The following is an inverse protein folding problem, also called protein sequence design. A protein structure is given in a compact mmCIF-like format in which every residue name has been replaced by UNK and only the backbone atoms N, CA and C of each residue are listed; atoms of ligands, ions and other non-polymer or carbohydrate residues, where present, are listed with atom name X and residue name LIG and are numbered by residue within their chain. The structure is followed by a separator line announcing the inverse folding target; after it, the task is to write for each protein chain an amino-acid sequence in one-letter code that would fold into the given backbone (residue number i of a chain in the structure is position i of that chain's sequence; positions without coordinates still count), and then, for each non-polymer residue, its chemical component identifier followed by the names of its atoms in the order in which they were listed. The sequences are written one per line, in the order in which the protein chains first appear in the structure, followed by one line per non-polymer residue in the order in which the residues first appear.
data_IF_156528234856
#
_entry.id   IF_156528234856
#
_cell.length_a   1.000
_cell.length_b   1.000
_cell.length_c   1.000
_cell.angle_alpha   90.00
_cell.angle_beta   90.00
_cell.angle_gamma   90.00
#
_symmetry.space_group_name_H-M   'P 1'
#
loop_
_entity.id
_entity.type
_entity.pdbx_description
1 polymer ?
#
# COMPACT_ATOMS: atom_id res chain seq x y z
N UNK A 1 -39.47 -22.94 -27.72
CA UNK A 1 -38.85 -22.31 -26.71
C UNK A 1 -40.08 -22.76 -25.39
N UNK A 2 -39.21 -23.27 -24.65
CA UNK A 2 -39.85 -23.81 -23.05
C UNK A 2 -40.21 -22.64 -21.83
N UNK A 3 -40.90 -21.81 -22.15
CA UNK A 3 -41.40 -21.20 -21.28
C UNK A 3 -41.21 -21.68 -19.30
N UNK A 4 -40.23 -21.24 -18.95
CA UNK A 4 -39.49 -21.37 -17.43
C UNK A 4 -40.03 -21.19 -16.90
N UNK A 5 -41.33 -21.37 -16.01
CA UNK A 5 -42.88 -21.32 -15.07
C UNK A 5 -42.56 -20.46 -13.89
N UNK A 6 -42.98 -19.07 -13.44
CA UNK A 6 -43.02 -18.57 -12.31
C UNK A 6 -42.37 -19.38 -10.68
N UNK A 7 -42.08 -20.49 -10.88
CA UNK A 7 -42.07 -21.19 -9.58
C UNK A 7 -40.39 -21.36 -9.66
N UNK A 8 -39.60 -21.43 -10.85
CA UNK A 8 -38.37 -21.49 -11.14
C UNK A 8 -37.62 -20.28 -10.69
N UNK A 9 -38.31 -19.30 -11.02
CA UNK A 9 -37.49 -17.74 -10.62
C UNK A 9 -37.10 -17.54 -9.27
N UNK A 10 -38.01 -17.79 -8.57
CA UNK A 10 -38.36 -17.30 -6.97
C UNK A 10 -36.99 -18.60 -6.61
N UNK A 11 -36.73 -19.75 -6.51
CA UNK A 11 -35.81 -20.05 -6.05
C UNK A 11 -34.32 -19.65 -6.52
N UNK A 12 -34.50 -19.16 -7.62
CA UNK A 12 -33.15 -18.80 -8.39
C UNK A 12 -32.36 -17.89 -7.58
N UNK A 13 -33.84 -16.60 -7.80
CA UNK A 13 -33.54 -15.28 -6.65
C UNK A 13 -32.85 -16.04 -5.51
N UNK A 14 -33.52 -16.41 -4.75
CA UNK A 14 -33.36 -16.63 -3.11
C UNK A 14 -31.92 -16.75 -3.40
N UNK A 15 -31.76 -17.83 -3.65
CA UNK A 15 -29.83 -18.75 -3.62
C UNK A 15 -29.09 -17.35 -4.39
N UNK A 16 -29.37 -16.60 -5.38
CA UNK A 16 -28.41 -15.43 -5.54
C UNK A 16 -28.58 -14.26 -4.41
N UNK A 17 -28.94 -14.00 -3.59
CA UNK A 17 -29.82 -13.15 -2.52
C UNK A 17 -28.73 -13.82 -1.29
N UNK A 18 -28.75 -15.13 -1.23
CA UNK A 18 -28.57 -15.97 -0.21
C UNK A 18 -26.57 -16.22 -0.28
N UNK A 19 -26.10 -16.25 -1.41
CA UNK A 19 -24.51 -16.20 -1.82
C UNK A 19 -24.21 -14.89 -1.63
N UNK A 20 -25.31 -13.37 -2.36
CA UNK A 20 -24.37 -12.06 -1.94
C UNK A 20 -24.29 -11.78 -0.61
N UNK A 21 -25.62 -11.96 -0.16
CA UNK A 21 -25.18 -11.81 1.37
C UNK A 21 -23.88 -12.44 2.25
N UNK A 22 -24.03 -13.93 2.03
CA UNK A 22 -22.62 -14.53 2.74
C UNK A 22 -21.59 -14.32 2.00
N UNK A 23 -21.48 -13.76 1.19
CA UNK A 23 -20.26 -13.18 0.53
C UNK A 23 -19.68 -12.02 1.10
N UNK A 24 -20.88 -11.01 1.45
CA UNK A 24 -20.67 -9.97 2.22
C UNK A 24 -20.62 -10.10 3.41
N UNK A 25 -20.87 -10.77 4.08
CA UNK A 25 -21.09 -11.14 5.42
C UNK A 25 -19.77 -11.91 5.67
N UNK A 26 -18.87 -12.95 4.81
CA UNK A 26 -18.04 -13.48 4.81
C UNK A 26 -16.56 -12.49 4.76
N UNK A 27 -16.69 -11.44 3.40
CA UNK A 27 -15.98 -10.38 3.60
C UNK A 27 -15.78 -9.13 4.73
N UNK A 28 -16.72 -9.17 5.73
CA UNK A 28 -17.11 -7.84 6.53
C UNK A 28 -16.27 -8.96 7.98
N UNK A 29 -16.27 -10.34 8.45
CA UNK A 29 -15.78 -11.10 9.24
C UNK A 29 -14.16 -11.32 8.99
N UNK A 30 -13.97 -11.20 7.53
CA UNK A 30 -12.59 -11.16 7.52
C UNK A 30 -11.83 -10.56 7.45
N UNK A 31 -12.16 -8.90 7.40
CA UNK A 31 -11.90 -7.62 7.85
C UNK A 31 -11.52 -7.48 9.30
N UNK A 32 -12.29 -7.98 10.49
CA UNK A 32 -12.53 -8.18 11.42
C UNK A 32 -11.67 -8.85 12.13
N UNK A 33 -11.22 -10.11 11.56
CA UNK A 33 -10.68 -11.55 12.05
C UNK A 33 -11.48 -12.09 13.06
N UNK A 34 -12.68 -11.67 12.77
CA UNK A 34 -13.75 -12.16 13.90
C UNK A 34 -14.06 -13.73 13.57
N UNK A 35 -13.38 -14.83 14.30
CA UNK A 35 -13.79 -16.03 14.08
C UNK A 35 -14.53 -16.91 14.49
N UNK A 36 -15.93 -16.20 15.40
CA UNK A 36 -17.28 -16.46 15.29
C UNK A 36 -17.92 -15.65 14.06
N UNK A 37 -17.69 -14.75 13.89
CA UNK A 37 -18.43 -13.99 13.07
C UNK A 37 -18.39 -14.75 11.91
N UNK A 38 -17.04 -15.19 11.29
CA UNK A 38 -16.76 -15.98 10.13
C UNK A 38 -17.16 -17.44 9.90
N UNK A 39 -17.21 -17.72 11.27
CA UNK A 39 -18.17 -19.74 11.58
C UNK A 39 -19.68 -19.12 11.16
N UNK A 40 -20.17 -18.33 11.76
CA UNK A 40 -22.04 -17.80 11.05
C UNK A 40 -22.18 -17.69 10.11
N UNK A 41 -21.33 -16.63 10.01
CA UNK A 41 -21.79 -16.12 7.81
C UNK A 41 -21.31 -17.27 6.88
N UNK A 42 -19.92 -18.28 7.39
CA UNK A 42 -19.92 -19.14 6.56
C UNK A 42 -21.01 -20.33 6.63
N UNK A 43 -21.62 -20.58 7.91
CA UNK A 43 -22.24 -21.82 7.99
C UNK A 43 -23.67 -20.96 7.82
N UNK A 44 -24.23 -19.96 7.76
CA UNK A 44 -25.86 -19.51 7.00
C UNK A 44 -25.65 -19.91 5.80
N UNK A 45 -24.53 -19.33 5.20
CA UNK A 45 -24.16 -19.05 3.53
C UNK A 45 -24.55 -21.13 2.90
N UNK A 46 -23.88 -21.63 3.49
CA UNK A 46 -23.49 -23.28 3.34
C UNK A 46 -24.99 -23.77 3.39
N UNK A 47 -25.65 -23.51 4.61
CA UNK A 47 -26.96 -24.05 5.11
C UNK A 47 -28.49 -23.32 3.72
N UNK A 48 -28.25 -22.19 3.64
CA UNK A 48 -29.20 -21.27 2.68
C UNK A 48 -28.75 -22.02 1.14
N UNK A 49 -27.65 -22.13 0.31
CA UNK A 49 -27.21 -23.30 -0.15
C UNK A 49 -27.72 -24.77 -0.53
N UNK A 50 -27.42 -25.48 0.89
CA UNK A 50 -28.18 -26.27 0.91
C UNK A 50 -29.58 -26.69 0.80
N UNK A 51 -30.30 -25.69 1.64
CA UNK A 51 -32.08 -25.52 1.65
C UNK A 51 -32.52 -25.05 -0.19
N UNK A 52 -31.72 -24.29 -0.74
CA UNK A 52 -32.31 -24.04 -1.89
C UNK A 52 -31.64 -25.17 -3.18
N UNK A 53 -31.01 -25.52 -3.06
CA UNK A 53 -30.71 -26.64 -3.59
C UNK A 53 -31.84 -27.95 -3.71
N UNK A 54 -31.73 -28.20 -2.43
CA UNK A 54 -32.62 -29.44 -2.48
C UNK A 54 -34.06 -29.07 -2.44
N UNK A 55 -34.78 -27.28 -2.50
CA UNK A 55 -35.74 -27.40 -3.00
C UNK A 55 -35.78 -27.43 -4.47
N UNK A 56 -34.38 -27.13 -5.01
CA UNK A 56 -34.81 -26.71 -7.07
C UNK A 56 -34.75 -28.22 -7.56
N UNK A 57 -34.23 -29.72 -6.53
CA UNK A 57 -33.79 -30.73 -7.17
C UNK A 57 -35.59 -31.41 -7.24
N UNK A 58 -36.44 -30.46 -6.11
CA UNK A 58 -37.87 -31.67 -5.69
C UNK A 58 -38.42 -30.57 -7.19
N UNK A 59 -38.47 -29.57 -8.17
CA UNK A 59 -39.45 -28.86 -9.47
C UNK A 59 -39.03 -29.87 -10.25
N UNK A 60 -38.27 -30.69 -10.50
CA UNK A 60 -38.33 -31.64 -11.93
C UNK A 60 -36.54 -31.30 -12.34
N UNK A 61 -36.50 -32.18 -13.51
CA UNK A 61 -35.03 -32.36 -14.34
C UNK A 61 -34.26 -30.94 -14.76
N UNK A 62 -35.55 -29.75 -14.88
CA UNK A 62 -34.99 -28.29 -15.22
C UNK A 62 -33.99 -27.87 -13.88
N UNK A 63 -34.52 -28.53 -12.34
CA UNK A 63 -33.98 -27.78 -11.30
C UNK A 63 -32.35 -28.45 -10.84
N UNK A 64 -31.87 -29.07 -11.78
CA UNK A 64 -30.82 -29.93 -11.40
C UNK A 64 -29.51 -28.80 -12.39
N UNK A 65 -30.15 -28.76 -13.26
CA UNK A 65 -29.23 -27.92 -14.44
C UNK A 65 -29.08 -26.38 -13.79
N UNK A 66 -29.84 -26.07 -13.40
CA UNK A 66 -29.81 -24.60 -12.74
C UNK A 66 -28.82 -24.33 -11.25
N UNK A 67 -28.90 -25.86 -10.46
CA UNK A 67 -28.18 -25.60 -9.89
C UNK A 67 -26.83 -25.88 -9.89
N UNK A 68 -26.38 -26.85 -10.98
CA UNK A 68 -25.21 -26.82 -11.44
C UNK A 68 -24.72 -26.01 -12.43
N UNK A 69 -25.34 -24.70 -12.74
CA UNK A 69 -24.94 -23.69 -12.98
C UNK A 69 -25.02 -22.40 -12.05
N UNK A 70 -25.26 -22.43 -10.94
CA UNK A 70 -25.15 -21.57 -9.88
C UNK A 70 -23.43 -22.42 -9.25
N UNK A 71 -23.42 -23.72 -8.70
CA UNK A 71 -22.67 -24.37 -8.28
C UNK A 71 -21.11 -23.58 -8.87
N UNK A 72 -21.36 -23.64 -10.78
CA UNK A 72 -20.34 -22.86 -11.42
C UNK A 72 -20.10 -21.92 -11.20
N UNK A 73 -21.14 -21.29 -11.44
CA UNK A 73 -21.02 -18.96 -11.15
C UNK A 73 -20.66 -18.59 -10.11
N UNK A 74 -21.02 -19.82 -8.53
CA UNK A 74 -20.80 -19.28 -7.41
C UNK A 74 -19.16 -19.76 -6.97
N UNK A 75 -18.58 -21.08 -7.74
CA UNK A 75 -17.25 -21.30 -7.96
C UNK A 75 -16.54 -20.66 -8.22
N UNK A 76 -16.53 -20.00 -9.89
CA UNK A 76 -15.90 -18.59 -10.54
C UNK A 76 -16.04 -17.23 -9.75
N UNK A 77 -16.82 -16.89 -9.26
CA UNK A 77 -17.39 -15.62 -8.04
C UNK A 77 -16.28 -15.96 -6.90
N UNK A 78 -16.50 -16.89 -6.24
CA UNK A 78 -15.51 -17.12 -5.39
C UNK A 78 -13.98 -17.21 -5.85
N UNK A 79 -13.64 -17.78 -6.49
CA UNK A 79 -12.42 -17.94 -7.14
C UNK A 79 -11.95 -16.05 -7.45
N UNK A 80 -12.49 -15.69 -8.19
CA UNK A 80 -12.33 -14.17 -8.51
C UNK A 80 -12.10 -13.62 -7.23
N UNK A 81 -12.75 -13.16 -6.16
CA UNK A 81 -12.92 -12.85 -4.98
C UNK A 81 -11.50 -12.96 -4.68
N UNK A 82 -11.14 -14.36 -4.39
CA UNK A 82 -9.69 -15.15 -3.71
C UNK A 82 -9.02 -14.24 -4.50
N UNK A 83 -8.86 -14.01 -5.51
CA UNK A 83 -7.89 -13.45 -6.39
C UNK A 83 -7.86 -12.01 -6.24
N UNK A 84 -9.00 -11.58 -6.37
CA UNK A 84 -8.70 -10.57 -5.70
C UNK A 84 -8.39 -9.73 -4.47
N UNK A 85 -9.05 -10.74 -3.65
CA UNK A 85 -8.39 -10.44 -2.15
C UNK A 85 -6.65 -10.70 -2.19
N UNK A 86 -6.25 -11.84 -2.65
CA UNK A 86 -4.54 -12.01 -2.59
C UNK A 86 -3.96 -10.51 -3.03
N UNK A 87 -4.62 -10.41 -4.66
CA UNK A 87 -4.01 -8.79 -5.27
C UNK A 87 -4.05 -7.65 -4.10
N UNK A 88 -4.90 -7.56 -3.69
CA UNK A 88 -5.09 -6.36 -2.54
C UNK A 88 -4.26 -6.18 -1.65
N UNK A 89 -4.47 -8.01 -0.83
CA UNK A 89 -2.95 -8.00 0.04
C UNK A 89 -1.55 -7.72 -0.29
N UNK A 90 -1.31 -8.38 -1.67
CA UNK A 90 -0.20 -7.64 -2.13
C UNK A 90 0.31 -6.42 -2.54
N UNK A 91 -0.83 -5.81 -2.88
CA UNK A 91 -0.44 -4.23 -3.37
C UNK A 91 -0.68 -3.44 -2.01
N UNK A 92 -1.19 -4.04 -0.88
CA UNK A 92 -1.17 -3.51 0.68
C UNK A 92 0.34 -3.46 1.17
N UNK A 93 1.00 -4.67 1.06
CA UNK A 93 2.37 -4.85 1.55
C UNK A 93 3.25 -3.91 0.15
N UNK A 94 3.15 -3.97 -0.75
CA UNK A 94 3.92 -3.13 -1.59
C UNK A 94 3.87 -1.11 -1.35
N UNK A 95 2.79 -1.19 -0.75
CA UNK A 95 2.17 0.11 -0.13
C UNK A 95 3.23 0.17 0.66
N UNK A 96 3.13 -0.36 1.53
CA UNK A 96 3.71 -0.38 2.96
C UNK A 96 5.53 -0.09 2.91
N UNK A 97 5.77 -1.25 1.80
CA UNK A 97 7.50 -1.31 1.95
C UNK A 97 7.78 0.17 1.17
N UNK A 98 6.89 0.98 -0.13
CA UNK A 98 7.11 1.43 -0.62
C UNK A 98 6.98 3.03 0.41
N UNK A 99 6.43 2.81 1.55
CA UNK A 99 5.88 3.99 2.59
C UNK A 99 7.46 4.11 3.59
N UNK A 100 7.79 2.54 4.19
CA UNK A 100 8.57 2.28 4.87
C UNK A 100 10.22 2.85 4.46
N UNK A 101 10.61 2.39 2.79
CA UNK A 101 11.52 2.93 2.10
C UNK A 101 11.73 4.77 2.08
N UNK A 102 10.50 5.18 1.88
CA UNK A 102 10.71 6.69 1.48
C UNK A 102 10.71 7.32 3.00
N UNK A 103 10.66 6.76 4.39
CA UNK A 103 10.21 6.81 5.67
C UNK A 103 12.15 6.63 5.70
N UNK A 104 12.50 6.24 5.32
CA UNK A 104 14.56 5.82 5.84
C UNK A 104 15.06 6.60 5.16
N UNK A 105 14.56 6.95 3.96
CA UNK A 105 15.43 8.35 3.04
C UNK A 105 14.96 9.64 3.63
N UNK A 106 13.51 9.79 4.50
CA UNK A 106 13.43 11.24 5.05
C UNK A 106 13.91 11.39 6.24
N UNK A 107 14.35 10.00 7.18
CA UNK A 107 14.84 9.74 8.03
C UNK A 107 16.81 10.16 7.82
N UNK A 108 17.22 9.84 6.78
CA UNK A 108 18.69 9.98 6.43
C UNK A 108 18.83 11.75 6.03
N UNK A 109 17.70 12.67 5.49
CA UNK A 109 17.60 13.62 5.03
C UNK A 109 17.59 14.46 6.35
N UNK A 110 16.48 14.04 7.25
CA UNK A 110 17.02 14.98 8.91
C UNK A 110 18.09 14.87 9.37
N UNK A 111 18.81 13.85 9.36
CA UNK A 111 19.88 13.43 10.18
C UNK A 111 21.13 14.53 9.36
N UNK A 112 20.94 14.52 8.20
CA UNK A 112 21.97 15.37 7.39
C UNK A 112 21.08 17.08 7.98
N UNK A 113 20.30 17.05 8.05
CA UNK A 113 19.73 18.55 8.43
C UNK A 113 20.36 18.94 9.46
N UNK A 114 20.09 17.80 10.63
CA UNK A 114 19.99 17.81 12.25
C UNK A 114 21.91 18.13 12.07
N UNK A 115 22.57 17.59 11.36
CA UNK A 115 24.16 18.00 11.46
C UNK A 115 24.00 19.10 10.90
N UNK A 116 23.52 19.59 10.18
CA UNK A 116 24.31 21.08 9.27
C UNK A 116 23.58 21.85 10.41
N UNK A 117 22.57 22.03 10.99
CA UNK A 117 22.08 22.78 12.18
C UNK A 117 22.90 23.35 13.48
N UNK A 118 23.53 22.31 13.55
CA UNK A 118 24.74 22.25 14.51
C UNK A 118 26.17 22.97 14.36
N UNK A 119 26.31 23.67 12.83
CA UNK A 119 27.54 23.95 12.34
C UNK A 119 26.85 25.38 12.15
N UNK A 120 25.69 25.99 11.58
CA UNK A 120 24.92 27.11 11.63
C UNK A 120 24.80 27.54 13.12
N UNK A 121 24.12 26.63 14.13
CA UNK A 121 23.64 26.90 15.24
C UNK A 121 24.47 27.34 16.39
N UNK A 122 25.88 26.48 16.70
CA UNK A 122 26.93 26.42 17.22
C UNK A 122 27.79 27.31 17.06
N UNK A 123 28.13 28.48 18.07
CA UNK A 123 29.26 29.72 17.50
C UNK A 123 30.59 28.61 17.87
N UNK A 124 30.97 27.70 19.05
CA UNK A 124 32.41 27.34 18.64
C UNK A 124 32.69 26.60 16.78
N UNK A 125 31.60 25.74 16.96
CA UNK A 125 31.67 24.59 15.76
C UNK A 125 32.01 25.15 14.32
N UNK A 126 30.93 26.59 14.34
CA UNK A 126 31.24 27.80 13.21
C UNK A 126 32.41 28.19 13.10
N UNK A 127 33.11 29.12 14.85
CA UNK A 127 34.33 29.39 14.37
C UNK A 127 35.46 28.11 14.06
N UNK A 128 35.41 26.64 14.34
CA UNK A 128 35.78 25.87 14.03
C UNK A 128 35.94 25.40 12.30
N UNK A 129 35.00 25.70 12.01
CA UNK A 129 34.98 24.83 10.20
C UNK A 129 34.31 26.69 9.67
N UNK A 130 35.08 27.54 9.62
CA UNK A 130 34.55 28.90 9.03
C UNK A 130 34.38 28.50 7.31
N UNK A 131 35.18 27.36 6.95
CA UNK A 131 34.65 27.31 5.21
C UNK A 131 33.17 26.48 5.00
N UNK A 132 32.59 25.82 5.84
CA UNK A 132 31.44 25.64 5.45
C UNK A 132 30.12 26.84 5.82
N UNK A 133 30.43 27.76 6.56
CA UNK A 133 29.93 29.28 6.44
C UNK A 133 29.87 30.15 5.11
N UNK A 134 31.23 29.61 4.67
CA UNK A 134 31.52 30.47 3.17
C UNK A 134 30.94 30.13 2.30
N UNK A 135 29.83 30.87 1.64
CA UNK A 135 28.94 30.44 0.36
C UNK A 135 29.94 30.46 -0.72
N UNK A 136 31.06 30.91 -0.73
CA UNK A 136 32.19 31.04 -1.72
C UNK A 136 33.02 30.03 -2.04
N UNK A 137 32.56 29.27 -0.59
CA UNK A 137 33.52 27.91 -1.26
C UNK A 137 32.93 27.34 -1.97
N UNK A 138 33.42 26.30 -3.21
CA UNK A 138 32.82 25.42 -4.45
C UNK A 138 31.76 24.04 -3.55
N UNK A 139 32.74 23.95 -2.37
CA UNK A 139 32.01 22.67 -2.03
C UNK A 139 30.90 23.09 -0.87
N UNK A 140 30.89 23.79 -0.25
CA UNK A 140 29.76 24.38 0.27
C UNK A 140 28.61 25.25 -0.96
N UNK A 141 28.72 25.56 -1.50
CA UNK A 141 27.81 26.22 -2.44
C UNK A 141 27.16 24.57 -3.34
N UNK A 142 27.87 23.63 -3.38
CA UNK A 142 27.43 22.45 -4.20
C UNK A 142 26.46 21.93 -3.05
N UNK A 143 26.81 21.45 -1.84
CA UNK A 143 26.18 20.98 -0.54
C UNK A 143 24.62 21.66 -0.36
N UNK A 144 24.65 23.36 -0.84
CA UNK A 144 23.60 24.23 -0.58
C UNK A 144 22.50 24.40 -1.58
N UNK A 145 23.31 23.57 -2.96
CA UNK A 145 22.67 22.97 -4.36
C UNK A 145 22.20 21.90 -4.20
N UNK A 146 22.06 20.87 -3.44
CA UNK A 146 22.01 19.51 -3.26
C UNK A 146 20.97 19.44 -1.97
N UNK A 147 21.09 20.15 -1.61
CA UNK A 147 19.65 20.57 -0.01
C UNK A 147 18.97 21.28 -0.42
N UNK A 148 18.99 22.14 -1.18
CA UNK A 148 17.65 22.75 -2.03
C UNK A 148 17.16 21.66 -3.45
N UNK A 149 17.63 20.88 -3.92
CA UNK A 149 17.31 19.50 -4.54
C UNK A 149 16.50 18.59 -3.74
N UNK A 150 17.00 18.53 -2.71
CA UNK A 150 16.57 17.33 -2.08
C UNK A 150 14.99 18.05 -1.41
N UNK A 151 15.02 19.02 -0.98
CA UNK A 151 13.66 19.81 -0.55
C UNK A 151 12.76 19.61 -1.42
N UNK A 152 13.27 20.26 -2.65
CA UNK A 152 12.08 20.09 -4.11
C UNK A 152 12.07 19.30 -4.56
N UNK A 153 12.56 17.96 -4.09
CA UNK A 153 12.21 16.60 -4.93
C UNK A 153 11.18 16.26 -3.24
N UNK A 154 11.15 16.84 -2.32
CA UNK A 154 10.34 15.96 -0.97
C UNK A 154 9.44 15.56 -1.29
N UNK A 155 9.36 14.15 -1.37
CA UNK A 155 7.52 13.53 -1.16
C UNK A 155 6.48 14.40 -0.19
N UNK A 156 5.53 15.20 -0.50
CA UNK A 156 4.20 14.86 0.29
C UNK A 156 3.82 13.96 0.58
N UNK A 157 3.85 13.61 2.05
CA UNK A 157 3.59 12.10 3.05
C UNK A 157 2.10 12.13 2.74
N UNK A 158 1.40 12.94 2.30
CA UNK A 158 0.01 12.58 2.41
C UNK A 158 -0.79 12.59 0.66
N UNK A 159 0.23 13.09 -0.36
CA UNK A 159 -0.01 12.55 -1.79
C UNK A 159 0.09 11.67 -2.11
N UNK A 160 0.96 10.85 -1.97
CA UNK A 160 0.75 9.76 -2.53
C UNK A 160 1.75 9.16 -3.42
N UNK A 161 3.13 9.74 -3.41
CA UNK A 161 4.14 10.72 -4.30
C UNK A 161 4.40 8.62 -5.19
N UNK A 162 4.33 9.04 -6.50
CA UNK A 162 5.16 7.57 -7.42
C UNK A 162 6.33 7.47 -7.16
N UNK A 163 6.59 5.81 -8.18
CA UNK A 163 7.33 5.24 -7.86
C UNK A 163 8.88 6.19 -8.59
N UNK A 164 8.76 6.82 -9.30
CA UNK A 164 9.48 7.42 -9.82
C UNK A 164 10.00 9.00 -8.66
N UNK A 165 9.08 9.62 -8.45
CA UNK A 165 9.51 10.39 -7.31
C UNK A 165 10.09 10.04 -6.32
N UNK A 166 9.62 9.29 -5.49
CA UNK A 166 10.76 8.24 -4.65
C UNK A 166 11.82 7.84 -4.89
N UNK A 167 12.44 7.69 -6.33
CA UNK A 167 13.77 7.23 -6.76
C UNK A 167 14.64 8.46 -6.90
N UNK A 168 13.89 9.55 -7.44
CA UNK A 168 14.90 11.13 -7.33
C UNK A 168 14.71 11.73 -6.08
N UNK A 169 13.99 11.46 -5.07
CA UNK A 169 14.21 11.92 -4.08
C UNK A 169 15.31 10.83 -3.25
N UNK A 170 15.56 9.95 -3.42
CA UNK A 170 16.61 8.87 -2.75
C UNK A 170 17.77 9.64 -2.96
N UNK A 171 18.23 9.41 -4.54
CA UNK A 171 19.13 10.12 -5.28
C UNK A 171 19.49 11.55 -4.74
N UNK A 172 18.85 12.24 -4.97
CA UNK A 172 18.82 13.47 -4.49
C UNK A 172 19.54 13.44 -3.24
N UNK A 173 19.02 12.78 -2.11
CA UNK A 173 19.42 12.90 -0.63
C UNK A 173 20.61 11.97 -0.40
N UNK A 174 21.06 11.13 -1.39
CA UNK A 174 22.60 10.77 -1.57
C UNK A 174 23.45 11.51 -2.26
N UNK A 175 23.00 12.13 -3.22
CA UNK A 175 24.33 13.30 -3.18
C UNK A 175 24.62 14.56 -2.83
N UNK A 176 23.08 14.85 -1.67
CA UNK A 176 23.03 15.78 -0.52
C UNK A 176 24.44 15.15 0.85
N UNK A 177 24.37 13.88 0.77
CA UNK A 177 24.85 13.09 2.01
C UNK A 177 26.30 13.03 1.67
N UNK A 178 26.72 12.58 0.55
CA UNK A 178 28.37 13.22 -0.13
C UNK A 178 28.62 14.77 -0.68
N UNK A 179 27.51 15.61 -0.75
CA UNK A 179 28.19 17.04 -1.02
C UNK A 179 28.43 17.38 0.56
N UNK A 180 28.03 17.42 1.51
CA UNK A 180 28.15 17.78 2.95
C UNK A 180 29.44 17.22 3.11
N UNK A 181 29.84 15.67 3.18
CA UNK A 181 30.52 15.09 3.34
C UNK A 181 32.09 15.47 2.80
N UNK A 182 31.86 15.64 1.51
CA UNK A 182 33.00 16.71 0.84
C UNK A 182 33.38 17.85 1.32
N UNK A 183 32.33 18.82 1.73
CA UNK A 183 32.32 19.98 2.46
C UNK A 183 33.12 19.68 4.02
N UNK A 184 32.45 19.45 4.79
CA UNK A 184 33.24 18.82 5.66
C UNK A 184 34.55 18.54 5.69
N UNK A 185 35.07 17.67 4.56
CA UNK A 185 36.46 17.16 4.49
C UNK A 185 37.14 18.12 3.96
N UNK A 186 37.14 19.29 3.36
CA UNK A 186 37.31 20.31 2.64
C UNK A 186 37.77 21.34 3.47
N UNK A 187 36.70 21.41 4.94
CA UNK A 187 36.64 22.72 5.49
C UNK A 187 37.72 21.57 7.23
N UNK A 188 38.37 20.61 6.96
CA UNK A 188 39.22 19.77 7.88
C UNK A 188 40.76 20.18 7.22
N UNK A 189 40.25 19.53 5.78
CA UNK A 189 41.92 19.89 5.01
C UNK A 189 42.32 21.32 4.75
N UNK A 190 41.65 22.44 5.17
CA UNK A 190 42.25 23.65 4.86
C UNK A 190 42.91 24.53 5.80
N UNK A 191 42.44 23.35 6.63
CA UNK A 191 43.58 23.98 8.22
C UNK A 191 45.14 23.36 8.30
N UNK A 192 45.22 22.58 6.93
CA UNK A 192 46.69 21.88 6.72
C UNK A 192 47.95 22.70 5.67
N UNK A 193 47.06 24.00 5.71
CA UNK A 193 48.37 24.62 4.12
C UNK A 193 47.88 25.84 4.83
#
# INVERSE_FOLDING_TARGET
MPEAGPTLVLPLLLLAGVLAAGAAGLDRALRKRDGESLFWTGFIAFLGVLLTAAWGVSTGPGGTAAIGMLLVAGSTAAAAWLAGRHRARVRRLERKQRQAALAAVSGRHREILTRWSAYELDPWLAAEHPQLQDVRSPETRDFIRALKEAERLRPEVAAGADADDSAAYAEAVDRLEESLSRAEQAARGGRAA
#
